data_IF_737962411659
#
_entry.id   IF_737962411659
#
_cell.length_a   1.000
_cell.length_b   1.000
_cell.length_c   1.000
_cell.angle_alpha   90.00
_cell.angle_beta   90.00
_cell.angle_gamma   90.00
#
_symmetry.space_group_name_H-M   'P 1'
#
loop_
_entity.id
_entity.type
_entity.pdbx_description
1 polymer ?
#
# COMPACT_ATOMS: atom_id res chain seq x y z
N UNK A 1 -6.56 -12.23 -9.70
CA UNK A 1 -6.87 -13.61 -9.70
C UNK A 1 -8.27 -13.14 -10.54
N UNK A 2 -8.80 -14.35 -11.57
CA UNK A 2 -9.80 -14.60 -12.43
C UNK A 2 -10.81 -15.82 -11.94
N UNK A 3 -11.48 -15.41 -11.32
CA UNK A 3 -12.53 -16.87 -11.35
C UNK A 3 -13.50 -16.95 -13.07
N UNK A 4 -13.79 -18.02 -13.29
CA UNK A 4 -14.96 -18.59 -13.97
C UNK A 4 -15.60 -19.49 -13.71
N UNK A 5 -16.88 -19.54 -14.04
CA UNK A 5 -17.75 -21.03 -14.24
C UNK A 5 -17.51 -21.83 -15.21
N UNK A 6 -17.00 -21.18 -16.41
CA UNK A 6 -16.93 -21.38 -17.76
C UNK A 6 -15.42 -20.71 -18.29
N UNK A 7 -15.15 -22.00 -19.09
CA UNK A 7 -13.79 -21.72 -19.57
C UNK A 7 -13.01 -20.49 -20.14
N UNK A 8 -13.76 -19.13 -20.11
CA UNK A 8 -13.82 -18.10 -21.29
C UNK A 8 -13.57 -16.85 -20.51
N UNK A 9 -14.43 -16.92 -19.08
CA UNK A 9 -14.63 -15.73 -18.72
C UNK A 9 -14.49 -15.18 -17.23
N UNK A 10 -13.96 -13.97 -17.46
CA UNK A 10 -13.00 -13.59 -15.90
C UNK A 10 -14.10 -12.94 -14.85
N UNK A 11 -14.06 -13.81 -13.50
CA UNK A 11 -14.97 -13.48 -12.33
C UNK A 11 -14.80 -12.65 -11.32
N UNK A 12 -15.64 -12.12 -11.29
CA UNK A 12 -15.59 -10.57 -10.44
C UNK A 12 -15.49 -11.61 -8.90
N UNK A 13 -14.26 -11.55 -7.91
CA UNK A 13 -14.16 -11.45 -6.97
C UNK A 13 -15.57 -11.56 -5.83
N UNK A 14 -16.43 -11.35 -5.96
CA UNK A 14 -17.97 -11.55 -5.30
C UNK A 14 -18.53 -12.86 -5.10
N UNK A 15 -17.50 -13.75 -5.26
CA UNK A 15 -18.45 -15.38 -5.66
C UNK A 15 -17.90 -16.43 -4.64
N UNK A 16 -16.58 -16.25 -3.56
CA UNK A 16 -16.06 -17.09 -2.90
C UNK A 16 -16.72 -17.19 -1.56
N UNK A 17 -16.94 -18.66 -1.37
CA UNK A 17 -17.75 -19.24 -0.02
C UNK A 17 -16.84 -20.12 0.85
N UNK A 18 -17.57 -19.80 1.98
CA UNK A 18 -16.90 -19.92 3.24
C UNK A 18 -17.03 -21.77 2.92
N UNK A 19 -16.40 -22.53 3.52
CA UNK A 19 -16.54 -24.49 3.47
C UNK A 19 -16.37 -24.27 2.29
N UNK A 20 -16.36 -24.06 0.91
CA UNK A 20 -16.12 -24.43 -0.48
C UNK A 20 -14.53 -24.75 -0.25
N UNK A 21 -14.31 -25.55 -1.68
CA UNK A 21 -12.53 -25.97 -2.18
C UNK A 21 -12.67 -25.04 -3.23
N UNK A 22 -11.74 -24.86 -3.19
CA UNK A 22 -10.81 -23.47 -4.56
C UNK A 22 -9.53 -24.27 -4.73
N UNK A 23 -9.44 -24.52 -6.48
CA UNK A 23 -7.88 -24.98 -7.06
C UNK A 23 -7.59 -23.79 -7.47
N UNK A 24 -5.86 -23.94 -7.22
CA UNK A 24 -5.26 -22.82 -7.70
C UNK A 24 -4.52 -23.17 -8.39
N UNK A 25 -4.03 -22.68 -9.95
CA UNK A 25 -3.25 -22.34 -10.94
C UNK A 25 -2.74 -21.77 -11.63
N UNK A 26 -1.31 -21.27 -11.27
CA UNK A 26 -0.79 -20.17 -12.38
C UNK A 26 -1.36 -20.38 -14.06
N UNK A 27 -1.67 -19.05 -14.53
CA UNK A 27 -1.81 -19.06 -16.04
C UNK A 27 -1.16 -17.51 -16.35
N UNK A 28 -0.78 -17.69 -17.51
CA UNK A 28 -0.26 -16.29 -18.12
C UNK A 28 -1.10 -15.14 -18.15
N UNK A 29 -0.64 -13.69 -17.43
CA UNK A 29 -1.09 -12.61 -17.88
C UNK A 29 -1.98 -12.57 -19.76
N UNK A 30 -3.20 -12.38 -19.32
CA UNK A 30 -3.70 -11.41 -20.58
C UNK A 30 -3.63 -10.60 -20.98
N UNK A 31 -2.69 -10.35 -21.32
CA UNK A 31 -2.42 -8.66 -21.96
C UNK A 31 -0.56 -8.85 -21.91
N UNK A 32 0.32 -8.90 -23.04
CA UNK A 32 1.28 -8.86 -23.49
C UNK A 32 1.43 -6.99 -24.17
N UNK A 33 2.08 -6.64 -22.75
CA UNK A 33 2.78 -5.47 -23.25
C UNK A 33 3.70 -5.00 -21.92
N UNK A 34 5.04 -5.44 -22.06
CA UNK A 34 6.01 -5.06 -21.40
C UNK A 34 6.02 -5.66 -19.71
N UNK A 35 7.10 -6.59 -19.33
CA UNK A 35 7.89 -6.61 -18.16
C UNK A 35 6.76 -6.37 -16.67
N UNK A 36 6.44 -7.56 -16.71
CA UNK A 36 6.12 -7.84 -14.93
C UNK A 36 5.71 -9.23 -15.02
N UNK A 37 6.83 -10.18 -14.10
CA UNK A 37 6.66 -11.43 -14.34
C UNK A 37 5.58 -12.16 -13.03
N UNK A 38 4.61 -11.08 -13.34
CA UNK A 38 3.58 -11.40 -12.03
C UNK A 38 3.11 -12.53 -12.37
N UNK A 39 3.03 -13.94 -11.24
CA UNK A 39 2.11 -14.66 -11.82
C UNK A 39 0.71 -14.65 -11.53
N UNK A 40 0.08 -14.87 -12.48
CA UNK A 40 -1.36 -14.78 -12.25
C UNK A 40 -2.03 -15.85 -11.65
N UNK A 41 -2.72 -16.44 -10.87
CA UNK A 41 -3.71 -17.29 -10.84
C UNK A 41 -5.17 -17.64 -11.05
N UNK A 42 -5.77 -18.34 -11.66
CA UNK A 42 -7.13 -19.04 -11.81
C UNK A 42 -8.28 -19.94 -10.84
N UNK A 43 -8.65 -19.03 -10.56
CA UNK A 43 -9.21 -20.18 -9.33
C UNK A 43 -10.67 -21.04 -9.58
N UNK A 44 -10.33 -22.16 -9.60
CA UNK A 44 -11.53 -23.14 -10.41
C UNK A 44 -12.33 -23.57 -9.11
N UNK A 45 -13.57 -23.74 -9.47
CA UNK A 45 -14.88 -24.40 -8.08
C UNK A 45 -15.27 -25.66 -8.79
N UNK A 46 -14.82 -26.50 -10.04
CA UNK A 46 -15.16 -27.55 -10.16
C UNK A 46 -14.69 -27.94 -11.22
N UNK A 47 -14.45 -29.37 -11.33
CA UNK A 47 -14.17 -30.87 -11.63
C UNK A 47 -12.91 -30.88 -12.20
N UNK A 48 -12.29 -32.46 -12.59
CA UNK A 48 -11.06 -33.69 -12.53
C UNK A 48 -10.59 -33.18 -11.66
N UNK A 49 -10.59 -34.02 -9.68
CA UNK A 49 -9.36 -33.88 -9.07
C UNK A 49 -9.45 -35.30 -8.16
N UNK A 50 -8.32 -35.30 -7.51
CA UNK A 50 -7.92 -36.24 -6.64
C UNK A 50 -7.71 -35.22 -5.21
N UNK A 51 -8.44 -35.35 -3.82
CA UNK A 51 -8.09 -35.08 -2.77
C UNK A 51 -6.44 -34.95 -2.14
N UNK A 52 -5.90 -35.71 -2.77
CA UNK A 52 -4.76 -35.80 -2.12
C UNK A 52 -4.06 -34.31 -2.89
N UNK A 53 -4.55 -33.53 -3.37
CA UNK A 53 -3.83 -32.50 -4.21
C UNK A 53 -3.75 -31.51 -3.25
N UNK A 54 -2.09 -31.20 -2.65
CA UNK A 54 -1.89 -30.60 -1.44
C UNK A 54 -1.04 -29.24 -2.24
N UNK A 55 -1.14 -28.08 -1.78
CA UNK A 55 -0.91 -26.83 -2.27
C UNK A 55 0.71 -27.23 -2.33
N UNK A 56 1.30 -27.45 -4.05
CA UNK A 56 2.83 -27.30 -3.87
C UNK A 56 3.51 -26.14 -4.24
N UNK A 57 4.32 -26.04 -4.27
CA UNK A 57 5.71 -25.05 -4.25
C UNK A 57 6.67 -25.35 -4.80
N UNK A 58 6.65 -24.91 -5.98
CA UNK A 58 8.12 -25.00 -6.61
C UNK A 58 9.50 -23.88 -6.73
N UNK A 59 10.45 -23.94 -6.14
CA UNK A 59 11.40 -22.92 -5.79
C UNK A 59 10.48 -21.28 -5.25
N UNK A 60 9.56 -21.66 -4.56
CA UNK A 60 9.09 -20.41 -4.22
C UNK A 60 7.82 -20.29 -5.34
N UNK A 61 7.08 -20.73 -6.04
CA UNK A 61 6.24 -20.55 -6.73
C UNK A 61 5.02 -21.39 -6.52
N UNK A 62 4.02 -21.12 -6.46
CA UNK A 62 2.96 -22.06 -6.49
C UNK A 62 2.75 -23.12 -7.49
N UNK A 63 3.12 -23.97 -7.55
CA UNK A 63 2.58 -24.90 -9.06
C UNK A 63 1.03 -25.21 -9.32
N UNK A 64 0.58 -25.56 -7.61
CA UNK A 64 -0.70 -26.29 -8.01
C UNK A 64 -1.19 -26.25 -6.50
N UNK A 65 -2.58 -26.36 -6.40
CA UNK A 65 -3.42 -26.92 -5.21
C UNK A 65 -4.70 -26.78 -5.17
N UNK A 66 -5.12 -27.70 -3.87
CA UNK A 66 -6.08 -27.33 -3.40
C UNK A 66 -6.77 -26.61 -2.22
N UNK A 67 -7.04 -25.93 -1.83
CA UNK A 67 -7.06 -25.00 -0.38
C UNK A 67 -8.78 -24.98 -0.14
N UNK A 68 -8.77 -25.31 1.44
CA UNK A 68 -10.79 -24.98 1.61
C UNK A 68 -10.56 -23.42 2.59
N UNK A 69 -11.60 -22.27 2.26
CA UNK A 69 -11.47 -21.56 2.75
C UNK A 69 -12.33 -22.14 4.31
N UNK A 70 -11.98 -21.71 5.24
CA UNK A 70 -12.63 -22.15 6.72
C UNK A 70 -13.27 -20.64 7.30
N UNK A 71 -12.49 -19.94 6.87
CA UNK A 71 -13.33 -18.53 7.78
C UNK A 71 -13.43 -17.23 6.81
N UNK A 72 -14.24 -16.05 7.15
CA UNK A 72 -14.38 -15.34 6.40
C UNK A 72 -13.17 -14.19 6.78
N UNK A 73 -12.24 -14.25 7.53
CA UNK A 73 -11.38 -13.18 6.82
C UNK A 73 -10.30 -13.65 6.14
N UNK A 74 -9.88 -15.22 6.04
CA UNK A 74 -9.41 -15.67 4.66
C UNK A 74 -9.74 -15.16 3.61
N UNK A 75 -11.30 -14.87 3.53
CA UNK A 75 -11.94 -14.20 1.84
C UNK A 75 -11.13 -12.84 1.85
N UNK A 76 -11.22 -12.37 3.15
CA UNK A 76 -10.83 -11.06 2.96
C UNK A 76 -9.94 -10.10 2.69
N UNK A 77 -8.37 -11.33 3.27
CA UNK A 77 -7.32 -11.35 3.18
C UNK A 77 -7.01 -11.47 1.74
N UNK A 78 -7.51 -12.42 1.04
CA UNK A 78 -7.62 -12.75 -0.39
C UNK A 78 -8.23 -11.43 -1.90
N UNK A 79 -9.41 -11.15 -0.73
CA UNK A 79 -9.89 -9.90 -1.35
C UNK A 79 -8.55 -8.93 -1.83
N UNK A 80 -7.89 -8.37 -0.37
CA UNK A 80 -7.22 -7.31 -0.47
C UNK A 80 -6.48 -7.76 -1.03
N UNK A 81 -5.28 -8.98 -1.34
CA UNK A 81 -4.34 -9.03 -1.99
C UNK A 81 -4.54 -8.71 -3.54
N UNK A 82 -5.72 -9.42 -3.83
CA UNK A 82 -6.84 -9.86 -5.17
C UNK A 82 -6.59 -7.90 -5.51
N UNK A 83 -6.88 -7.75 -5.04
CA UNK A 83 -7.28 -6.03 -5.38
C UNK A 83 -6.02 -5.15 -5.48
N UNK A 84 -4.93 -5.57 -4.52
CA UNK A 84 -3.58 -5.07 -4.85
C UNK A 84 -2.99 -5.17 -5.73
N UNK A 85 -2.94 -6.51 -5.79
CA UNK A 85 -2.20 -7.20 -7.64
C UNK A 85 -2.49 -6.39 -8.71
N UNK A 86 -3.88 -5.40 -8.99
CA UNK A 86 -3.99 -4.66 -10.10
C UNK A 86 -4.07 -3.44 -9.70
N UNK A 87 -3.69 -2.31 -8.22
CA UNK A 87 -3.76 -0.97 -8.22
C UNK A 87 -2.73 -0.65 -8.24
N UNK A 88 -2.48 0.55 -8.68
CA UNK A 88 -1.47 1.41 -8.79
C UNK A 88 -1.67 2.07 -7.76
N UNK A 89 -0.38 3.41 -7.29
CA UNK A 89 0.05 4.25 -6.59
C UNK A 89 -1.21 5.41 -6.59
N UNK A 90 -1.08 5.26 -7.95
CA UNK A 90 -2.47 7.00 -8.26
C UNK A 90 -3.59 6.19 -7.63
N UNK A 91 -3.72 5.10 -7.54
CA UNK A 91 -5.39 4.84 -7.48
C UNK A 91 -5.60 4.89 -5.78
N UNK A 92 -4.50 4.65 -5.32
CA UNK A 92 -4.41 4.27 -4.05
C UNK A 92 -4.09 5.94 -2.88
N UNK A 93 -3.74 6.80 -4.09
CA UNK A 93 -2.78 7.97 -2.52
C UNK A 93 -4.30 8.72 -2.28
N UNK A 94 -3.58 9.51 -1.60
CA UNK A 94 -4.07 10.58 -1.25
C UNK A 94 -3.64 11.78 -1.63
N UNK A 95 -4.65 12.65 -2.54
CA UNK A 95 -4.62 13.86 -2.73
C UNK A 95 -3.52 15.25 -2.01
N UNK A 96 -2.95 15.84 -2.48
CA UNK A 96 -2.08 16.85 -1.49
C UNK A 96 -3.07 18.03 -0.88
N UNK A 97 -4.03 18.10 -2.06
CA UNK A 97 -5.24 18.97 -1.27
C UNK A 97 -5.72 18.97 -0.48
N UNK A 98 -5.56 17.29 -0.02
CA UNK A 98 -6.86 16.69 1.62
C UNK A 98 -5.68 15.86 2.59
N UNK A 99 -4.13 16.34 1.90
CA UNK A 99 -3.31 15.99 3.14
C UNK A 99 -3.39 16.38 3.88
N UNK A 100 -3.41 16.20 5.17
CA UNK A 100 -3.22 17.70 6.37
C UNK A 100 -1.56 17.62 6.47
N UNK A 101 -0.97 18.81 6.12
CA UNK A 101 0.69 19.45 6.17
C UNK A 101 0.88 20.54 6.87
N UNK A 102 2.45 20.63 7.08
CA UNK A 102 2.69 21.68 8.03
C UNK A 102 3.70 22.82 7.03
N UNK A 103 3.31 23.73 6.97
CA UNK A 103 4.51 24.73 7.13
C UNK A 103 5.44 24.87 7.30
N UNK A 104 6.77 24.60 6.71
CA UNK A 104 8.16 24.38 7.31
C UNK A 104 8.21 25.81 8.14
N UNK A 105 7.93 27.34 7.85
CA UNK A 105 7.96 28.68 7.93
C UNK A 105 7.43 28.92 9.17
N UNK A 106 6.24 28.18 9.58
CA UNK A 106 5.20 28.01 10.89
C UNK A 106 5.69 27.65 11.85
N UNK A 107 5.59 28.95 13.32
CA UNK A 107 6.04 28.28 14.50
C UNK A 107 5.56 27.42 15.45
N UNK A 108 5.95 26.75 16.01
CA UNK A 108 5.60 25.56 16.70
C UNK A 108 4.79 26.05 17.99
N UNK A 109 3.47 26.20 18.14
CA UNK A 109 3.05 26.66 19.54
C UNK A 109 2.08 25.45 20.00
N UNK A 110 2.08 26.05 21.10
CA UNK A 110 0.38 24.93 22.18
C UNK A 110 -0.73 24.37 21.31
N UNK A 111 -1.30 25.78 20.51
CA UNK A 111 -2.59 25.99 19.50
C UNK A 111 -1.86 24.30 18.42
N UNK A 112 -0.99 24.46 17.35
CA UNK A 112 -0.19 24.42 16.43
C UNK A 112 -0.29 22.73 16.97
N UNK A 113 0.49 22.13 18.12
CA UNK A 113 0.49 20.97 18.67
C UNK A 113 -0.89 20.05 19.02
N UNK A 114 -2.01 20.96 19.85
CA UNK A 114 -3.05 20.32 19.66
C UNK A 114 -3.57 20.25 18.35
N UNK A 115 -3.71 20.74 17.18
CA UNK A 115 -4.20 20.69 15.76
C UNK A 115 -3.18 19.67 15.35
N UNK A 116 -2.19 19.21 15.35
CA UNK A 116 -1.38 18.36 14.87
C UNK A 116 -1.75 16.63 15.67
N UNK A 117 -2.57 17.20 16.91
CA UNK A 117 -3.03 15.69 17.86
C UNK A 117 -4.20 15.58 17.14
N UNK A 118 -4.94 16.47 17.04
CA UNK A 118 -6.16 16.04 16.04
C UNK A 118 -6.51 15.30 14.94
N UNK A 119 -5.07 15.75 13.78
CA UNK A 119 -5.33 15.31 12.88
C UNK A 119 -5.03 13.44 12.97
N UNK A 120 -4.61 13.19 14.35
CA UNK A 120 -4.55 11.43 14.17
C UNK A 120 -3.36 10.46 13.64
N UNK A 121 -2.67 11.35 13.27
CA UNK A 121 -1.37 10.72 12.35
C UNK A 121 -0.23 10.75 12.89
N UNK A 122 0.69 9.80 12.89
CA UNK A 122 2.41 9.32 13.33
C UNK A 122 2.95 10.30 12.43
N UNK A 123 2.77 10.64 11.09
CA UNK A 123 3.74 11.43 10.30
C UNK A 123 3.10 11.99 9.37
N UNK A 124 3.49 13.31 9.52
CA UNK A 124 2.94 14.60 8.89
C UNK A 124 3.80 15.33 8.11
N UNK A 125 3.65 15.49 6.50
CA UNK A 125 4.41 16.14 5.34
C UNK A 125 4.67 17.57 6.20
N UNK A 126 5.69 17.59 5.80
CA UNK A 126 6.26 19.57 5.71
C UNK A 126 6.21 20.33 4.28
N UNK A 127 5.72 21.41 4.33
CA UNK A 127 6.09 22.00 2.83
C UNK A 127 6.71 23.78 2.97
N UNK A 128 7.05 23.92 1.87
CA UNK A 128 7.62 25.12 2.52
C UNK A 128 6.80 26.33 0.70
N UNK A 129 6.75 27.18 1.24
CA UNK A 129 5.90 28.36 0.31
C UNK A 129 4.51 27.31 -0.23
N UNK A 130 5.02 26.51 -0.81
CA UNK A 130 3.66 25.90 -1.55
C UNK A 130 3.77 24.41 -1.09
N UNK A 131 2.16 23.90 -1.56
CA UNK A 131 1.78 22.32 -0.56
C UNK A 131 2.71 21.56 -1.59
N UNK A 132 2.95 21.75 -2.97
CA UNK A 132 3.96 20.96 -4.29
C UNK A 132 5.38 21.03 -3.60
N UNK A 133 6.06 22.32 -2.66
CA UNK A 133 7.32 22.59 -3.12
C UNK A 133 7.54 21.59 -1.17
N UNK A 134 7.12 20.22 -0.87
CA UNK A 134 7.78 18.93 0.34
C UNK A 134 8.63 19.00 0.06
N UNK A 135 9.56 18.80 1.89
CA UNK A 135 10.47 18.87 1.85
C UNK A 135 10.81 17.54 2.71
N UNK A 136 9.85 17.14 3.39
CA UNK A 136 10.16 15.75 4.15
C UNK A 136 8.99 15.54 4.66
N UNK A 137 8.87 15.09 6.14
CA UNK A 137 7.97 14.39 7.05
C UNK A 137 8.49 14.66 8.36
N UNK A 138 8.23 14.87 9.73
CA UNK A 138 7.91 15.08 11.01
C UNK A 138 7.30 13.80 11.05
N UNK A 139 8.12 13.22 12.54
CA UNK A 139 7.25 12.20 13.51
C UNK A 139 6.92 13.07 14.72
N UNK A 140 5.53 12.47 14.77
CA UNK A 140 4.69 13.77 15.59
C UNK A 140 5.18 13.43 17.58
N UNK A 141 5.61 11.84 17.22
CA UNK A 141 6.32 11.49 18.40
C UNK A 141 7.44 12.23 18.93
N UNK A 142 8.54 13.24 18.09
CA UNK A 142 9.38 13.38 18.72
C UNK A 142 8.81 15.19 19.10
N UNK A 143 7.66 15.59 18.43
CA UNK A 143 7.22 16.52 18.97
C UNK A 143 6.72 16.21 20.58
N UNK A 144 6.76 15.44 21.24
CA UNK A 144 6.34 15.76 22.31
C UNK A 144 7.84 15.76 23.52
N UNK A 145 8.84 15.82 22.74
CA UNK A 145 10.48 16.39 23.32
C UNK A 145 10.50 17.37 23.54
N UNK A 146 9.89 18.51 23.01
CA UNK A 146 10.27 19.75 22.84
C UNK A 146 9.76 19.79 24.42
N UNK A 147 10.79 20.68 24.42
CA UNK A 147 10.50 21.64 25.93
C UNK A 147 10.10 23.05 25.90
N UNK A 148 9.25 23.42 27.30
CA UNK A 148 8.37 25.12 27.24
C UNK A 148 9.51 25.90 26.32
N UNK A 149 10.73 25.88 26.82
CA UNK A 149 11.83 26.88 26.67
C UNK A 149 11.57 27.41 24.74
N UNK A 150 11.65 25.89 24.19
CA UNK A 150 11.38 25.71 23.08
C UNK A 150 10.39 25.75 22.00
N UNK A 151 9.45 25.88 23.00
CA UNK A 151 8.16 26.44 23.09
C UNK A 151 7.76 27.86 22.60
N UNK A 152 8.39 28.72 23.73
CA UNK A 152 8.53 30.10 23.90
C UNK A 152 8.94 30.41 22.78
N UNK A 153 10.03 29.93 22.53
CA UNK A 153 11.00 30.55 20.88
C UNK A 153 10.19 30.46 20.00
N UNK A 154 11.41 31.19 19.12
CA UNK A 154 10.83 31.08 17.47
C UNK A 154 10.92 30.07 16.34
N UNK A 155 10.32 29.05 17.35
CA UNK A 155 11.31 27.62 16.34
C UNK A 155 10.27 27.02 15.83
N UNK A 156 10.62 27.28 14.57
CA UNK A 156 9.67 26.03 13.46
C UNK A 156 9.92 24.87 12.59
N UNK A 157 8.64 24.43 12.34
CA UNK A 157 8.56 23.13 11.77
C UNK A 157 10.02 22.82 10.82
N UNK A 158 10.44 23.84 9.86
CA UNK A 158 11.56 23.54 9.09
C UNK A 158 13.00 23.79 10.18
N UNK A 159 12.88 23.95 10.87
CA UNK A 159 13.71 23.92 11.95
C UNK A 159 14.59 22.45 12.55
N UNK A 160 12.96 21.78 12.44
CA UNK A 160 13.12 20.34 12.98
C UNK A 160 13.81 19.45 11.92
N UNK A 161 13.95 18.10 12.52
CA UNK A 161 14.39 16.69 11.84
C UNK A 161 13.89 16.77 11.06
N UNK A 162 13.80 17.14 9.37
CA UNK A 162 12.61 16.26 8.54
C UNK A 162 13.28 15.38 7.99
N UNK A 163 12.47 14.46 8.28
CA UNK A 163 12.53 12.85 7.22
C UNK A 163 12.63 12.79 6.09
N UNK A 164 13.39 12.07 5.25
CA UNK A 164 13.45 12.03 3.39
C UNK A 164 12.02 11.22 3.43
N UNK A 165 11.56 11.40 2.39
CA UNK A 165 9.83 10.63 1.53
C UNK A 165 11.15 9.67 0.91
N UNK A 166 10.21 8.48 1.01
CA UNK A 166 10.73 7.57 -0.50
C UNK A 166 9.61 8.03 -1.58
N UNK A 167 10.35 8.54 -3.10
CA UNK A 167 9.43 8.91 -3.90
C UNK A 167 8.63 7.75 -4.81
N UNK A 168 7.67 7.90 -4.98
CA UNK A 168 6.59 6.84 -5.90
C UNK A 168 6.40 7.32 -7.35
N UNK A 169 6.56 7.00 -8.31
CA UNK A 169 5.98 6.63 -9.63
C UNK A 169 4.29 6.41 -9.84
N UNK A 170 3.68 7.32 -9.74
CA UNK A 170 2.03 7.25 -9.94
C UNK A 170 1.20 5.83 -10.85
N UNK A 171 2.45 5.22 -11.58
CA UNK A 171 1.89 3.63 -12.27
C UNK A 171 2.94 2.72 -11.71
N UNK A 172 3.46 3.13 -10.05
CA UNK A 172 3.96 2.22 -9.58
C UNK A 172 2.76 0.74 -9.09
N UNK A 173 2.93 -0.31 -8.95
CA UNK A 173 1.93 -1.25 -9.17
C UNK A 173 2.20 -1.53 -7.13
N UNK A 174 0.90 -1.40 -6.28
CA UNK A 174 0.75 -1.64 -5.40
C UNK A 174 1.74 -2.43 -4.16
N UNK A 175 1.83 -3.84 -4.79
CA UNK A 175 3.09 -4.96 -4.62
C UNK A 175 4.16 -4.21 -4.46
N UNK A 176 4.63 -3.58 -6.04
CA UNK A 176 6.28 -3.57 -6.26
C UNK A 176 6.31 -2.27 -4.77
N UNK A 177 4.93 -1.16 -4.20
CA UNK A 177 5.53 -0.17 -3.62
C UNK A 177 5.27 -0.89 -2.11
N UNK A 178 4.79 -1.94 -1.84
CA UNK A 178 4.90 -2.74 -0.47
C UNK A 178 6.16 -3.02 -0.73
N UNK A 179 6.64 -4.08 -1.48
CA UNK A 179 8.32 -4.05 -1.14
C UNK A 179 9.30 -3.52 -1.36
N UNK A 180 9.11 -2.04 -2.17
CA UNK A 180 9.79 -0.97 -1.80
C UNK A 180 9.78 -0.69 -0.30
N UNK A 181 8.50 -0.41 0.04
CA UNK A 181 8.08 0.03 1.72
C UNK A 181 8.99 -0.67 2.92
N UNK A 182 9.15 -2.24 2.51
CA UNK A 182 9.84 -3.12 3.58
C UNK A 182 11.48 -3.17 2.86
N UNK A 183 11.87 -2.89 1.98
CA UNK A 183 13.18 -2.86 1.72
C UNK A 183 13.69 -1.51 2.30
N UNK A 184 12.71 -0.25 1.83
CA UNK A 184 13.31 1.08 2.54
C UNK A 184 12.98 1.08 3.92
N UNK A 185 12.48 0.10 4.33
CA UNK A 185 11.70 0.64 5.77
C UNK A 185 11.35 1.55 6.49
N UNK A 186 10.26 2.31 5.05
CA UNK A 186 9.40 3.60 5.31
C UNK A 186 8.05 2.98 5.29
N UNK A 187 7.36 4.27 5.61
CA UNK A 187 5.72 3.93 6.01
C UNK A 187 4.82 4.92 5.32
N UNK A 188 5.44 6.35 4.49
CA UNK A 188 5.22 6.98 3.79
C UNK A 188 5.85 7.55 2.42
N UNK A 189 5.32 7.59 1.41
CA UNK A 189 5.85 7.26 0.41
C UNK A 189 4.98 8.96 -0.61
N UNK A 190 5.88 9.65 -1.74
CA UNK A 190 5.65 10.49 -2.05
C UNK A 190 5.22 10.75 -3.83
N UNK A 191 4.34 10.63 -3.96
CA UNK A 191 3.89 10.39 -5.12
C UNK A 191 4.18 11.46 -5.81
N UNK A 192 5.05 11.01 -7.33
CA UNK A 192 5.39 11.99 -8.30
C UNK A 192 5.37 11.59 -9.44
N UNK A 193 6.03 12.30 -10.77
CA UNK A 193 5.69 12.05 -12.11
C UNK A 193 7.64 11.74 -12.24
N UNK A 194 8.00 12.25 -11.29
CA UNK A 194 9.67 12.41 -11.23
C UNK A 194 9.79 11.90 -10.18
N UNK A 195 10.18 10.64 -9.85
CA UNK A 195 10.96 9.67 -8.65
C UNK A 195 12.42 10.01 -8.34
N UNK A 196 13.39 10.24 -9.52
CA UNK A 196 14.71 10.48 -9.86
C UNK A 196 14.55 11.55 -8.96
N UNK A 197 14.28 12.69 -9.16
CA UNK A 197 14.57 14.16 -8.96
C UNK A 197 15.12 14.55 -7.60
#
# INVERSE_FOLDING_TARGET
VVFSETNEIPAKSSKLKVGQMYYALPCDPWSVEESSPDLAFRLYSSRDRKPEDLITFKSGELTSGIFRLQERDEIKIMHGVMNLTHMTAQEALVPLRSAHMLDADAEISHESLKEIDSFGHSRIPVYRKHKHNVRGFILVKKLIMLTPEQLNGSLTFGDLHLFRMTLVHPGMLMLDLLNKFQEEKCHLGLVTSNPEA
#
